data_IF_754217401883
#
_entry.id   IF_754217401883
#
_cell.length_a   1.000
_cell.length_b   1.000
_cell.length_c   1.000
_cell.angle_alpha   90.00
_cell.angle_beta   90.00
_cell.angle_gamma   90.00
#
_symmetry.space_group_name_H-M   'P 1'
#
loop_
_entity.id
_entity.type
_entity.pdbx_description
1 polymer ?
#
# COMPACT_ATOMS: atom_id res chain seq x y z
N UNK A 1 12.51 2.61 -23.49
CA UNK A 1 12.55 2.09 -22.15
C UNK A 1 12.06 3.66 -21.34
N UNK A 2 12.41 4.78 -21.35
CA UNK A 2 11.76 5.81 -20.47
C UNK A 2 10.35 6.34 -20.40
N UNK A 3 9.94 6.13 -22.12
CA UNK A 3 8.48 5.88 -22.00
C UNK A 3 7.66 5.11 -21.32
N UNK A 4 8.04 3.93 -21.34
CA UNK A 4 7.65 3.00 -20.70
C UNK A 4 7.42 3.03 -19.37
N UNK A 5 8.73 3.39 -18.65
CA UNK A 5 8.69 3.44 -17.56
C UNK A 5 7.73 4.85 -16.57
N UNK A 6 7.37 5.71 -17.39
CA UNK A 6 6.68 6.78 -17.33
C UNK A 6 5.23 6.37 -17.18
N UNK A 7 5.03 5.44 -17.90
CA UNK A 7 3.78 4.77 -18.62
C UNK A 7 3.19 3.95 -16.73
N UNK A 8 4.06 3.26 -16.60
CA UNK A 8 3.46 2.68 -15.73
C UNK A 8 3.78 3.40 -14.41
N UNK A 9 4.70 4.69 -14.54
CA UNK A 9 4.50 5.27 -13.07
C UNK A 9 2.77 6.30 -13.20
N UNK A 10 2.56 6.50 -14.42
CA UNK A 10 1.39 7.16 -14.40
C UNK A 10 0.67 6.18 -14.04
N UNK A 11 0.24 4.91 -14.98
CA UNK A 11 -0.73 3.92 -14.05
C UNK A 11 -0.67 3.94 -12.88
N UNK A 12 0.45 3.25 -11.73
CA UNK A 12 0.41 3.34 -10.70
C UNK A 12 -0.12 4.40 -9.96
N UNK A 13 0.23 5.55 -9.98
CA UNK A 13 -0.11 6.72 -9.56
C UNK A 13 -1.56 6.90 -10.04
N UNK A 14 -2.55 6.94 -11.22
CA UNK A 14 -3.91 7.61 -11.37
C UNK A 14 -4.31 6.62 -10.49
N UNK A 15 -4.57 4.66 -11.05
CA UNK A 15 -4.60 3.93 -10.43
C UNK A 15 -5.10 4.05 -8.83
N UNK A 16 -3.70 4.17 -7.67
CA UNK A 16 -3.64 4.52 -6.43
C UNK A 16 -4.31 5.22 -5.85
N UNK A 17 -4.29 6.49 -6.79
CA UNK A 17 -5.36 7.78 -6.34
C UNK A 17 -6.62 7.64 -6.49
N UNK A 18 -6.77 6.64 -7.89
CA UNK A 18 -8.37 6.65 -7.68
C UNK A 18 -9.05 5.49 -6.63
N UNK A 19 -8.30 4.67 -6.38
CA UNK A 19 -8.06 3.55 -5.28
C UNK A 19 -8.30 4.72 -3.52
N UNK A 20 -7.54 5.06 -2.84
CA UNK A 20 -7.53 6.05 -2.49
C UNK A 20 -8.54 7.09 -2.10
N UNK A 21 -8.93 7.62 -3.28
CA UNK A 21 -10.23 8.32 -3.32
C UNK A 21 -11.44 7.85 -2.84
N UNK A 22 -11.61 6.66 -3.61
CA UNK A 22 -12.51 5.44 -3.81
C UNK A 22 -12.50 4.82 -1.87
N UNK A 23 -11.53 4.59 -1.06
CA UNK A 23 -11.30 4.31 0.31
C UNK A 23 -11.43 5.40 1.41
N UNK A 24 -11.02 6.78 0.94
CA UNK A 24 -11.78 7.72 1.64
C UNK A 24 -12.89 8.07 2.18
N UNK A 25 -13.72 8.00 0.84
CA UNK A 25 -15.20 8.13 0.71
C UNK A 25 -16.41 6.99 0.84
N UNK A 26 -15.49 5.83 0.64
CA UNK A 26 -16.58 4.57 1.29
C UNK A 26 -15.52 3.54 2.05
N UNK A 27 -14.79 3.99 2.76
CA UNK A 27 -13.95 2.72 2.96
C UNK A 27 -13.46 1.35 2.83
N UNK A 28 -13.50 1.20 1.17
CA UNK A 28 -13.50 0.03 0.53
C UNK A 28 -12.77 0.39 -0.86
N UNK A 29 -11.70 0.06 -1.03
CA UNK A 29 -11.00 -0.20 -2.48
C UNK A 29 -12.02 -0.89 -3.24
N UNK A 30 -12.13 -0.83 -3.89
CA UNK A 30 -13.04 -2.02 -5.06
C UNK A 30 -11.65 -2.98 -5.67
N UNK A 31 -11.83 -4.49 -5.88
CA UNK A 31 -10.70 -5.13 -6.26
C UNK A 31 -10.23 -5.02 -7.68
N UNK A 32 -11.21 -4.13 -8.34
CA UNK A 32 -11.09 -3.21 -9.93
C UNK A 32 -9.38 -2.73 -10.20
N UNK A 33 -9.31 -1.79 -8.61
CA UNK A 33 -8.15 -1.32 -9.17
C UNK A 33 -7.01 -1.90 -9.19
N UNK A 34 -6.83 -3.23 -8.40
CA UNK A 34 -5.43 -4.05 -8.58
C UNK A 34 -5.62 -4.92 -9.36
N UNK A 35 -6.69 -5.17 -9.84
CA UNK A 35 -6.62 -5.83 -11.62
C UNK A 35 -6.10 -5.16 -12.90
N UNK A 36 -6.71 -4.13 -12.48
CA UNK A 36 -6.47 -2.67 -13.31
C UNK A 36 -5.04 -2.85 -13.10
N UNK A 37 -4.07 -2.04 -12.27
CA UNK A 37 -2.82 -1.93 -11.25
C UNK A 37 -2.10 -3.14 -12.10
N UNK A 38 -1.94 -4.80 -11.57
CA UNK A 38 -1.44 -5.57 -11.92
C UNK A 38 -1.42 -6.24 -13.37
N UNK A 39 -2.68 -6.14 -13.99
CA UNK A 39 -2.66 -6.72 -15.09
C UNK A 39 -2.09 -5.67 -16.27
N UNK A 40 -1.95 -4.36 -16.17
CA UNK A 40 -1.61 -3.00 -16.62
C UNK A 40 0.12 -2.86 -16.64
N UNK A 41 0.22 -3.50 -15.06
CA UNK A 41 2.01 -3.38 -15.26
C UNK A 41 2.41 -4.70 -15.79
N UNK A 42 1.86 -5.67 -15.55
CA UNK A 42 2.06 -7.04 -16.24
C UNK A 42 2.38 -6.66 -17.91
N UNK A 43 1.39 -6.15 -18.51
CA UNK A 43 1.47 -5.90 -19.84
C UNK A 43 2.62 -4.90 -20.49
N UNK A 44 2.55 -4.06 -19.87
CA UNK A 44 3.78 -3.18 -19.88
C UNK A 44 4.90 -3.62 -19.62
N UNK A 45 5.09 -4.39 -18.52
CA UNK A 45 6.31 -5.35 -18.87
C UNK A 45 6.58 -6.25 -19.73
N UNK A 46 5.81 -6.72 -20.15
CA UNK A 46 5.66 -7.75 -21.44
C UNK A 46 6.20 -7.25 -22.67
N UNK A 47 5.76 -5.82 -22.82
CA UNK A 47 6.28 -4.83 -24.00
C UNK A 47 7.90 -4.34 -23.56
N UNK A 48 8.07 -4.25 -22.49
CA UNK A 48 9.27 -3.78 -22.29
C UNK A 48 10.16 -5.04 -22.68
N UNK A 49 9.71 -6.38 -22.02
CA UNK A 49 10.78 -7.58 -22.14
C UNK A 49 10.77 -7.62 -23.79
N UNK A 50 9.96 -8.02 -24.47
CA UNK A 50 9.55 -7.84 -26.26
C UNK A 50 10.55 -6.72 -26.79
N UNK A 51 10.78 -5.28 -26.28
CA UNK A 51 11.54 -4.48 -27.30
C UNK A 51 12.92 -4.73 -26.27
N UNK A 52 12.99 -5.67 -25.78
CA UNK A 52 14.48 -6.04 -25.02
C UNK A 52 15.03 -7.20 -25.76
N UNK A 53 14.13 -7.68 -26.29
CA UNK A 53 14.56 -9.09 -26.89
C UNK A 53 14.99 -10.46 -26.01
N UNK A 54 14.09 -10.11 -25.03
CA UNK A 54 14.40 -11.22 -24.19
C UNK A 54 13.98 -12.61 -24.35
N UNK A 55 14.21 -13.51 -23.72
CA UNK A 55 14.35 -14.83 -23.96
C UNK A 55 12.40 -15.27 -23.67
N UNK A 56 12.19 -16.32 -24.42
CA UNK A 56 10.63 -16.62 -24.28
C UNK A 56 10.38 -16.94 -22.99
N UNK A 57 10.99 -17.67 -21.96
CA UNK A 57 10.77 -17.72 -20.88
C UNK A 57 10.47 -16.86 -19.65
N UNK A 58 11.01 -15.08 -20.12
CA UNK A 58 10.82 -14.20 -18.88
C UNK A 58 9.42 -14.14 -19.14
N UNK A 59 8.63 -14.02 -20.81
CA UNK A 59 7.48 -13.66 -21.00
C UNK A 59 6.28 -14.99 -20.30
N UNK A 60 7.01 -16.44 -20.74
CA UNK A 60 6.35 -17.14 -19.76
C UNK A 60 6.05 -17.20 -18.46
N UNK A 61 7.06 -16.58 -17.65
CA UNK A 61 7.23 -16.43 -16.10
C UNK A 61 6.31 -15.50 -16.09
N UNK A 62 6.45 -14.64 -16.79
CA UNK A 62 5.53 -12.96 -16.61
C UNK A 62 4.09 -13.55 -16.55
N UNK A 63 3.80 -14.17 -17.39
CA UNK A 63 2.44 -15.04 -17.30
C UNK A 63 1.83 -15.68 -16.21
N UNK A 64 2.72 -16.47 -16.12
CA UNK A 64 2.58 -17.51 -14.61
C UNK A 64 2.41 -16.40 -13.52
N UNK A 65 3.30 -15.78 -13.38
CA UNK A 65 3.06 -14.88 -12.27
C UNK A 65 2.11 -14.09 -11.84
N UNK A 66 1.54 -13.71 -13.12
CA UNK A 66 0.65 -12.45 -13.43
C UNK A 66 -0.78 -13.01 -13.27
N UNK A 67 -0.96 -14.54 -13.77
CA UNK A 67 -1.98 -15.14 -13.42
C UNK A 67 -1.91 -15.83 -11.69
N UNK A 68 -0.76 -16.15 -11.20
CA UNK A 68 -0.98 -16.47 -9.72
C UNK A 68 -1.39 -15.43 -8.87
N UNK A 69 -0.51 -14.06 -9.13
CA UNK A 69 -1.33 -12.51 -9.06
C UNK A 69 -2.94 -12.56 -9.08
N UNK A 70 -3.24 -12.79 -10.08
CA UNK A 70 -5.36 -12.89 -9.96
C UNK A 70 -5.61 -13.79 -9.07
N UNK A 71 -5.22 -14.90 -9.03
CA UNK A 71 -5.29 -15.75 -8.73
C UNK A 71 -5.61 -15.67 -6.87
N UNK A 72 -4.31 -15.14 -6.74
CA UNK A 72 -4.44 -14.99 -5.27
C UNK A 72 -5.45 -13.35 -4.73
N UNK A 73 -5.47 -12.12 -5.54
CA UNK A 73 -6.70 -11.32 -5.42
C UNK A 73 -8.04 -11.63 -5.65
N UNK A 74 -8.95 -13.03 -6.14
CA UNK A 74 -9.50 -13.93 -6.51
C UNK A 74 -10.57 -14.22 -5.75
N UNK A 75 -11.39 -14.57 -4.56
CA UNK A 75 -12.15 -14.35 -3.42
C UNK A 75 -12.86 -15.43 -3.13
N UNK A 76 -12.09 -17.01 -3.42
CA UNK A 76 -12.57 -18.47 -3.97
C UNK A 76 -12.69 -19.04 -2.68
N UNK A 77 -13.31 -20.36 -2.28
CA UNK A 77 -12.90 -21.60 -1.27
C UNK A 77 -11.77 -21.63 -1.00
N UNK A 78 -11.03 -22.71 -0.15
CA UNK A 78 -9.86 -22.54 0.46
C UNK A 78 -9.49 -23.56 -0.69
N UNK A 79 -8.00 -24.15 -0.93
CA UNK A 79 -8.01 -25.03 -1.67
C UNK A 79 -7.76 -26.63 -1.13
N UNK A 80 -8.59 -26.58 0.09
CA UNK A 80 -8.84 -27.87 0.76
C UNK A 80 -10.02 -27.68 1.62
N UNK A 81 -10.99 -26.44 1.70
CA UNK A 81 -12.50 -26.70 1.72
C UNK A 81 -13.55 -26.84 1.60
N UNK A 82 -13.80 -27.63 0.12
CA UNK A 82 -14.46 -28.19 -0.94
C UNK A 82 -14.07 -29.44 -1.68
N UNK A 83 -12.64 -29.55 -0.89
CA UNK A 83 -12.14 -30.47 -1.92
C UNK A 83 -11.11 -29.85 -2.41
N UNK A 84 -9.73 -30.75 -3.10
CA UNK A 84 -8.80 -29.80 -3.73
C UNK A 84 -8.71 -30.11 -4.96
N UNK A 85 -9.23 -28.64 -5.33
CA UNK A 85 -9.05 -28.19 -6.20
C UNK A 85 -7.80 -27.76 -7.64
N UNK A 86 -7.92 -28.56 -8.50
CA UNK A 86 -6.48 -28.67 -9.17
C UNK A 86 -5.73 -27.88 -10.13
N UNK A 87 -6.58 -26.77 -10.39
CA UNK A 87 -6.50 -25.94 -11.34
C UNK A 87 -5.92 -24.91 -10.46
N UNK A 88 -5.70 -24.40 -9.03
CA UNK A 88 -4.79 -23.43 -8.48
C UNK A 88 -3.35 -24.61 -8.31
N UNK A 89 -3.46 -25.54 -8.23
CA UNK A 89 -2.43 -26.68 -7.78
C UNK A 89 -1.39 -26.54 -8.91
N UNK A 90 -2.30 -26.85 -10.03
CA UNK A 90 -1.21 -26.88 -11.40
C UNK A 90 -0.54 -25.64 -12.32
N UNK A 91 -1.43 -24.22 -11.87
CA UNK A 91 -1.22 -23.00 -11.88
C UNK A 91 0.40 -22.71 -11.33
N UNK A 92 0.54 -23.53 -9.76
CA UNK A 92 1.52 -23.11 -8.93
C UNK A 92 2.95 -23.78 -8.80
N UNK A 93 2.46 -25.12 -9.22
CA UNK A 93 3.30 -26.07 -9.46
C UNK A 93 4.10 -25.71 -11.12
N UNK A 94 3.03 -24.75 -12.22
CA UNK A 94 3.76 -24.64 -13.71
C UNK A 94 4.97 -23.06 -13.53
N UNK A 95 4.25 -22.31 -11.90
CA UNK A 95 5.22 -21.31 -12.00
C UNK A 95 5.81 -21.79 -11.04
N UNK A 96 6.42 -22.78 -10.41
CA UNK A 96 7.55 -23.42 -9.95
C UNK A 96 8.49 -23.68 -10.85
N UNK A 97 7.97 -24.34 -11.36
CA UNK A 97 8.76 -25.36 -12.98
C UNK A 97 9.32 -24.19 -13.80
N UNK A 98 8.68 -23.29 -14.11
CA UNK A 98 8.65 -21.78 -15.15
C UNK A 98 9.74 -21.04 -14.11
N UNK A 99 9.89 -20.65 -13.19
CA UNK A 99 10.99 -19.81 -12.43
C UNK A 99 12.00 -21.27 -12.45
N UNK A 100 11.92 -22.51 -11.99
CA UNK A 100 13.22 -23.28 -11.66
C UNK A 100 14.10 -23.60 -13.06
N UNK A 101 13.09 -23.38 -14.65
CA UNK A 101 13.89 -23.24 -16.13
C UNK A 101 14.61 -21.88 -15.79
N UNK A 102 13.80 -20.98 -15.72
CA UNK A 102 14.20 -19.56 -15.58
C UNK A 102 15.85 -19.46 -14.93
N UNK A 103 15.96 -20.43 -13.70
CA UNK A 103 17.02 -19.98 -12.53
C UNK A 103 17.99 -20.69 -13.74
N UNK A 104 17.68 -22.06 -13.98
CA UNK A 104 18.69 -22.74 -14.71
C UNK A 104 19.52 -22.68 -15.56
N UNK A 105 18.80 -21.44 -17.06
CA UNK A 105 19.41 -20.91 -18.04
C UNK A 105 20.22 -19.78 -17.58
N UNK A 106 19.38 -19.14 -17.03
CA UNK A 106 19.74 -17.80 -16.46
C UNK A 106 20.24 -16.58 -15.41
N UNK A 107 20.52 -18.09 -14.67
CA UNK A 107 20.90 -17.37 -13.31
C UNK A 107 21.89 -16.58 -13.48
N UNK A 108 22.10 -15.78 -12.35
CA UNK A 108 23.16 -14.03 -12.53
C UNK A 108 22.72 -13.23 -13.34
N UNK A 109 21.45 -13.06 -14.46
CA UNK A 109 21.35 -11.94 -15.41
C UNK A 109 20.28 -11.05 -14.34
N UNK A 110 21.07 -9.74 -14.69
CA UNK A 110 19.96 -8.56 -13.91
C UNK A 110 18.66 -9.00 -14.21
N UNK A 111 18.05 -9.47 -15.46
CA UNK A 111 16.71 -9.52 -15.78
C UNK A 111 16.02 -10.58 -14.99
N UNK A 112 16.88 -11.71 -14.80
CA UNK A 112 16.57 -12.78 -13.94
C UNK A 112 16.29 -12.53 -12.30
N UNK A 113 17.14 -11.31 -11.45
CA UNK A 113 16.83 -11.13 -10.57
C UNK A 113 15.70 -10.25 -10.32
N UNK A 114 15.76 -9.40 -11.52
CA UNK A 114 14.04 -8.46 -11.66
C UNK A 114 13.01 -9.45 -11.70
N UNK A 115 12.73 -10.46 -12.21
CA UNK A 115 11.73 -11.73 -12.20
C UNK A 115 11.50 -12.00 -11.19
N UNK A 116 12.62 -13.00 -10.37
CA UNK A 116 13.13 -13.66 -9.39
C UNK A 116 12.17 -12.69 -7.77
N UNK A 117 12.46 -11.48 -8.11
CA UNK A 117 11.65 -10.68 -7.04
C UNK A 117 10.60 -10.52 -7.28
N UNK A 118 9.77 -10.18 -7.93
CA UNK A 118 8.25 -10.67 -8.40
C UNK A 118 7.54 -11.22 -7.48
N UNK A 119 7.65 -12.95 -7.63
CA UNK A 119 7.33 -13.67 -6.64
C UNK A 119 7.41 -13.44 -5.04
N UNK A 120 9.11 -13.36 -4.93
CA UNK A 120 9.30 -12.83 -3.25
C UNK A 120 8.60 -11.75 -2.95
N UNK A 121 8.23 -10.77 -3.30
CA UNK A 121 7.91 -9.76 -3.18
C UNK A 121 5.98 -9.99 -2.97
N UNK A 122 5.28 -10.89 -3.97
CA UNK A 122 3.86 -11.00 -3.69
C UNK A 122 4.01 -11.67 -2.47
N UNK A 123 5.11 -12.58 -2.26
CA UNK A 123 5.14 -13.68 -1.08
C UNK A 123 4.98 -12.83 -0.01
N UNK A 124 5.95 -11.94 0.10
CA UNK A 124 6.82 -10.70 1.39
C UNK A 124 5.52 -10.02 1.70
N UNK A 125 4.69 -9.77 1.11
CA UNK A 125 3.26 -8.56 1.49
C UNK A 125 2.43 -9.77 1.68
N UNK A 126 2.18 -10.71 1.11
CA UNK A 126 1.43 -12.00 1.43
C UNK A 126 1.46 -12.16 2.97
N UNK A 127 3.27 -12.75 3.56
CA UNK A 127 3.28 -13.16 4.78
C UNK A 127 2.55 -11.80 5.66
N UNK A 128 3.28 -10.79 5.18
CA UNK A 128 2.83 -9.56 6.28
C UNK A 128 1.44 -9.18 6.30
N UNK A 129 0.40 -9.63 5.40
CA UNK A 129 -0.94 -9.45 5.56
C UNK A 129 -1.36 -10.03 6.78
N UNK A 130 -0.69 -11.45 6.40
CA UNK A 130 -1.45 -12.76 7.49
C UNK A 130 -0.46 -12.87 9.00
N UNK A 131 0.52 -12.01 8.84
CA UNK A 131 0.79 -11.99 10.25
C UNK A 131 0.55 -10.41 10.91
N UNK A 132 -0.62 -9.45 10.39
CA UNK A 132 -0.82 -8.36 10.65
C UNK A 132 -0.18 -7.27 10.77
N UNK A 133 0.95 -7.24 10.12
CA UNK A 133 1.65 -6.22 10.20
C UNK A 133 0.99 -5.23 8.87
N UNK A 134 0.34 -5.19 8.23
CA UNK A 134 -0.43 -4.60 7.51
C UNK A 134 -2.06 -5.27 7.23
N UNK A 135 -2.13 -4.25 7.69
CA UNK A 135 -3.75 -4.73 8.62
C UNK A 135 -5.01 -4.70 7.72
N UNK A 136 -4.76 -3.57 6.54
CA UNK A 136 -5.44 -3.24 5.39
C UNK A 136 -5.21 -4.52 4.23
N UNK A 137 -6.53 -4.95 3.95
CA UNK A 137 -6.64 -6.07 2.79
C UNK A 137 -6.06 -5.04 1.45
N UNK A 138 -6.63 -3.83 0.99
CA UNK A 138 -6.34 -3.07 0.11
C UNK A 138 -4.71 -2.48 0.02
N UNK A 139 -4.17 -2.43 1.08
CA UNK A 139 -2.78 -1.87 1.32
C UNK A 139 -1.99 -3.04 0.72
N UNK A 140 -2.49 -4.28 1.31
CA UNK A 140 -1.67 -5.40 0.62
C UNK A 140 -2.10 -5.55 -0.61
N UNK A 141 -2.85 -5.59 -1.18
CA UNK A 141 -3.05 -5.97 -2.55
C UNK A 141 -2.36 -4.92 -3.27
N UNK A 142 -2.49 -3.52 -2.59
CA UNK A 142 -1.87 -2.14 -3.65
C UNK A 142 -0.66 -2.73 -3.61
N UNK A 143 0.33 -2.89 -2.84
CA UNK A 143 2.01 -3.86 -2.73
C UNK A 143 2.03 -4.99 -3.53
N UNK A 144 1.03 -5.29 -3.49
CA UNK A 144 1.39 -7.03 -4.31
C UNK A 144 0.91 -6.69 -5.86
N UNK A 145 0.50 -6.08 -6.26
CA UNK A 145 0.20 -5.62 -7.61
C UNK A 145 1.35 -4.47 -7.97
N UNK A 146 2.02 -3.54 -7.35
CA UNK A 146 2.88 -2.98 -7.08
C UNK A 146 4.46 -3.25 -7.91
N UNK A 147 4.54 -4.76 -7.17
CA UNK A 147 5.30 -5.48 -7.27
C UNK A 147 5.59 -6.58 -8.77
N UNK A 148 4.37 -6.22 -9.51
CA UNK A 148 4.16 -6.34 -10.90
C UNK A 148 4.89 -5.37 -11.59
N UNK A 149 4.42 -3.80 -11.34
CA UNK A 149 4.26 -2.56 -12.36
C UNK A 149 5.98 -2.40 -12.48
N UNK A 150 6.84 -2.53 -10.78
CA UNK A 150 7.73 -1.90 -10.05
C UNK A 150 8.80 -3.20 -9.54
N UNK A 151 9.34 -4.11 -9.92
CA UNK A 151 9.56 -4.87 -8.62
C UNK A 151 11.11 -4.50 -8.06
N UNK A 152 12.18 -3.21 -9.17
CA UNK A 152 13.02 -2.59 -9.01
C UNK A 152 12.88 -1.13 -9.03
N UNK A 153 13.83 -0.64 -8.60
CA UNK A 153 13.61 0.77 -8.32
C UNK A 153 13.59 1.23 -10.03
N UNK A 154 12.62 2.52 -10.08
CA UNK A 154 12.70 2.57 -12.00
C UNK A 154 13.80 3.91 -11.84
N UNK A 155 14.80 3.58 -12.15
CA UNK A 155 16.03 4.82 -12.49
C UNK A 155 15.33 5.49 -13.68
N UNK A 156 15.23 6.78 -13.23
CA UNK A 156 15.01 7.98 -14.87
C UNK A 156 16.40 9.09 -14.44
N UNK A 157 16.66 9.29 -15.64
CA UNK A 157 17.56 10.82 -15.93
C UNK A 157 16.86 11.99 -14.48
N UNK A 158 17.92 12.10 -13.96
CA UNK A 158 17.61 13.57 -13.05
C UNK A 158 16.91 13.13 -11.67
N UNK A 159 16.41 11.82 -11.33
CA UNK A 159 15.96 11.35 -9.98
C UNK A 159 16.73 9.84 -9.47
N UNK A 160 16.87 10.01 -8.08
CA UNK A 160 16.03 10.65 -6.90
C UNK A 160 17.11 11.63 -7.11
N UNK A 161 16.25 13.05 -6.50
CA UNK A 161 16.64 14.41 -6.28
C UNK A 161 18.00 14.42 -5.15
N UNK A 162 17.46 13.54 -4.43
CA UNK A 162 18.45 12.96 -2.93
C UNK A 162 19.72 12.29 -3.25
N UNK A 163 20.65 12.74 -3.80
CA UNK A 163 21.75 11.70 -4.28
C UNK A 163 22.45 11.22 -2.81
N UNK A 164 22.33 9.87 -2.82
CA UNK A 164 22.74 8.64 -1.92
C UNK A 164 23.57 8.96 -2.63
N UNK A 165 25.15 8.91 -1.31
CA UNK A 165 26.64 8.67 -1.96
C UNK A 165 26.90 7.22 -2.83
N UNK A 166 25.88 6.43 -2.39
CA UNK A 166 26.07 4.94 -3.14
C UNK A 166 24.86 4.60 -4.07
N UNK A 167 24.70 4.58 -5.40
CA UNK A 167 24.17 4.38 -6.27
C UNK A 167 23.49 2.68 -6.15
N UNK A 168 23.95 2.10 -5.10
CA UNK A 168 23.88 0.59 -4.93
C UNK A 168 22.92 0.63 -3.88
N UNK A 169 22.83 1.73 -3.40
CA UNK A 169 21.97 1.68 -1.76
C UNK A 169 20.37 1.94 -2.31
N UNK A 170 20.19 2.22 -3.91
CA UNK A 170 18.51 2.46 -4.40
C UNK A 170 18.01 1.08 -4.91
N UNK A 171 18.88 0.10 -5.24
CA UNK A 171 19.11 -1.32 -5.18
C UNK A 171 18.96 -2.61 -4.41
N UNK A 172 19.23 -1.89 -2.90
CA UNK A 172 19.15 -2.83 -1.74
C UNK A 172 17.73 -2.99 -2.04
N UNK A 173 16.83 -1.79 -1.86
CA UNK A 173 15.66 -1.86 -1.12
C UNK A 173 14.29 -2.23 -2.75
N UNK A 174 13.81 -3.44 -2.76
CA UNK A 174 12.92 -3.59 -3.97
C UNK A 174 11.83 -2.04 -3.58
N UNK A 175 11.10 -1.81 -4.84
CA UNK A 175 10.55 -0.23 -5.02
C UNK A 175 9.30 -0.71 -4.38
N UNK A 176 8.33 -1.56 -4.29
CA UNK A 176 7.57 -1.86 -2.96
C UNK A 176 7.53 -1.67 -1.77
N UNK A 177 8.54 -2.14 -1.44
CA UNK A 177 9.10 -1.92 -0.24
C UNK A 177 9.68 -0.68 0.25
N UNK A 178 9.86 0.06 -0.37
CA UNK A 178 10.32 1.21 -0.15
C UNK A 178 9.45 2.34 -0.02
N UNK A 179 8.81 2.07 -1.11
CA UNK A 179 6.83 2.92 -0.54
C UNK A 179 6.47 2.68 0.25
N UNK A 180 6.59 1.50 0.65
CA UNK A 180 5.66 1.01 2.06
C UNK A 180 6.56 1.80 3.26
N UNK A 181 7.67 1.94 3.47
CA UNK A 181 8.64 2.65 4.30
C UNK A 181 8.30 3.99 4.13
N UNK A 182 8.29 4.47 3.07
CA UNK A 182 8.11 6.01 3.15
C UNK A 182 6.53 6.55 3.15
N UNK A 183 5.59 5.41 3.39
CA UNK A 183 4.37 5.52 3.39
C UNK A 183 4.46 5.68 5.00
N UNK A 184 4.87 4.44 5.74
CA UNK A 184 4.69 4.42 6.87
C UNK A 184 5.53 5.96 7.27
N UNK A 185 6.91 6.47 7.16
CA UNK A 185 7.46 7.56 7.65
C UNK A 185 6.06 9.10 7.32
N UNK A 186 5.41 9.07 5.93
CA UNK A 186 4.79 10.17 5.62
C UNK A 186 3.33 9.66 6.82
N UNK A 187 3.17 8.89 7.21
CA UNK A 187 1.89 8.58 8.11
C UNK A 187 2.17 8.76 9.32
N UNK A 188 3.76 9.33 10.17
CA UNK A 188 3.80 10.39 10.97
C UNK A 188 3.82 11.22 10.97
N UNK A 189 3.37 12.44 9.79
CA UNK A 189 2.91 13.11 9.14
C UNK A 189 1.79 13.71 9.56
N UNK A 190 0.94 12.93 9.31
CA UNK A 190 -0.43 13.08 10.20
C UNK A 190 -0.46 13.64 11.48
N UNK A 191 0.07 12.85 12.90
CA UNK A 191 -0.10 13.99 13.59
C UNK A 191 0.52 15.35 13.69
N UNK A 192 1.22 15.14 13.06
CA UNK A 192 1.69 17.15 12.70
C UNK A 192 0.92 17.88 11.78
N UNK A 193 0.17 17.77 10.77
CA UNK A 193 -1.37 18.04 9.64
C UNK A 193 -2.04 18.13 11.17
N UNK A 194 -2.48 17.52 12.01
CA UNK A 194 -3.66 17.48 12.66
C UNK A 194 -3.11 18.81 13.75
N UNK A 195 -1.92 18.99 14.50
CA UNK A 195 -1.44 19.74 15.62
C UNK A 195 -1.62 20.91 14.18
N UNK A 196 -1.48 21.39 13.24
CA UNK A 196 -1.59 22.89 12.60
C UNK A 196 -3.07 23.05 12.53
N UNK A 197 -3.40 22.61 11.92
CA UNK A 197 -5.17 22.37 11.84
C UNK A 197 -5.72 22.64 13.00
N UNK A 198 -5.48 22.21 14.31
CA UNK A 198 -6.01 22.40 15.78
C UNK A 198 -5.15 24.01 15.89
N UNK A 199 -3.92 24.33 15.99
CA UNK A 199 -3.58 25.34 16.18
C UNK A 199 -4.41 26.50 15.26
N UNK A 200 -4.28 26.18 13.88
CA UNK A 200 -5.84 27.48 13.07
C UNK A 200 -6.86 27.66 13.45
N UNK A 201 -7.42 26.41 13.83
CA UNK A 201 -8.65 26.52 14.51
C UNK A 201 -8.86 27.23 15.87
N UNK A 202 -7.73 27.08 16.74
CA UNK A 202 -7.74 27.46 18.34
C UNK A 202 -7.96 26.43 18.99
N UNK A 203 -7.81 25.25 18.43
CA UNK A 203 -8.57 24.19 19.38
C UNK A 203 -7.32 23.53 20.26
N UNK A 204 -6.83 24.08 21.37
CA UNK A 204 -5.87 23.68 21.75
C UNK A 204 -6.06 22.60 23.05
N UNK A 205 -5.85 21.24 23.32
CA UNK A 205 -6.01 20.12 24.34
C UNK A 205 -5.05 19.26 23.66
N UNK A 206 -3.65 19.15 24.76
CA UNK A 206 -2.93 18.47 24.50
C UNK A 206 -3.02 17.15 25.17
N UNK A 207 -2.56 16.16 25.07
CA UNK A 207 -2.59 15.32 23.49
C UNK A 207 -3.42 15.50 22.38
N UNK A 208 -4.78 15.50 22.77
CA UNK A 208 -5.86 15.26 22.01
C UNK A 208 -5.43 16.03 20.59
N UNK A 209 -5.28 16.79 20.49
CA UNK A 209 -5.47 17.76 19.16
C UNK A 209 -4.18 17.71 18.25
N UNK A 210 -3.26 16.46 18.69
CA UNK A 210 -2.07 15.18 17.91
C UNK A 210 -2.59 14.46 16.82
N UNK A 211 -4.08 14.18 17.62
CA UNK A 211 -4.40 12.89 17.60
C UNK A 211 -5.55 13.09 16.54
N UNK A 212 -6.86 13.86 17.44
CA UNK A 212 -8.22 14.21 16.61
C UNK A 212 -8.45 15.84 16.35
N UNK A 213 -9.29 16.05 16.07
CA UNK A 213 -10.07 17.61 15.85
C UNK A 213 -11.19 17.58 16.47
N UNK A 214 -11.74 18.88 16.59
CA UNK A 214 -13.14 19.12 17.18
C UNK A 214 -14.34 19.08 15.92
N UNK A 215 -15.16 18.49 15.94
CA UNK A 215 -16.00 18.38 15.03
C UNK A 215 -17.72 18.62 15.20
N UNK A 216 -18.51 19.20 15.08
CA UNK A 216 -20.03 18.96 15.60
C UNK A 216 -20.43 17.53 15.63
N UNK A 217 -21.26 17.47 16.23
CA UNK A 217 -21.95 16.36 16.71
C UNK A 217 -22.64 15.54 15.83
N UNK A 218 -23.82 16.71 14.35
CA UNK A 218 -24.19 16.37 13.79
C UNK A 218 -23.50 15.89 12.37
N UNK A 219 -22.51 16.37 12.31
CA UNK A 219 -21.06 16.37 11.01
C UNK A 219 -20.54 15.30 11.34
N UNK A 220 -20.39 14.90 12.98
CA UNK A 220 -18.95 13.48 13.36
C UNK A 220 -20.32 12.33 12.67
N UNK A 221 -21.51 12.32 12.85
CA UNK A 221 -22.50 11.18 12.81
C UNK A 221 -22.75 10.87 11.24
N UNK A 222 -22.53 11.49 10.45
CA UNK A 222 -22.51 11.33 8.92
C UNK A 222 -21.00 11.46 8.27
N UNK A 223 -19.93 11.18 9.02
CA UNK A 223 -18.31 11.30 9.04
C UNK A 223 -17.90 10.08 9.25
N UNK A 224 -17.21 8.89 8.88
CA UNK A 224 -16.33 8.16 9.61
C UNK A 224 -15.14 8.38 10.20
N UNK A 225 -15.15 9.03 11.33
CA UNK A 225 -14.15 9.15 12.31
C UNK A 225 -14.74 8.50 13.64
N UNK A 226 -14.20 8.52 14.32
CA UNK A 226 -13.88 7.44 16.32
C UNK A 226 -14.37 8.58 16.99
N UNK A 227 -15.26 8.97 18.11
CA UNK A 227 -15.46 9.59 19.30
C UNK A 227 -14.36 9.45 20.53
N UNK A 228 -13.41 9.86 20.47
CA UNK A 228 -12.37 10.42 21.45
C UNK A 228 -13.08 10.62 22.97
N UNK A 229 -13.65 11.33 22.83
CA UNK A 229 -14.85 11.23 23.95
C UNK A 229 -15.95 10.60 24.15
N UNK A 230 -16.09 10.29 24.88
CA UNK A 230 -17.68 9.25 25.58
C UNK A 230 -17.79 9.05 26.81
N UNK A 231 -19.25 9.11 27.19
CA UNK A 231 -19.56 9.12 28.50
C UNK A 231 -20.05 7.41 29.04
N UNK A 232 -19.64 6.93 30.39
CA UNK A 232 -19.05 5.87 31.13
C UNK A 232 -19.66 6.33 32.30
N UNK A 233 -20.73 5.17 32.79
CA UNK A 233 -21.23 5.78 33.96
C UNK A 233 -21.77 7.59 34.14
N UNK A 234 -22.12 7.88 33.25
CA UNK A 234 -21.92 9.34 33.52
C UNK A 234 -21.30 10.37 33.55
N UNK A 235 -20.05 9.62 33.29
CA UNK A 235 -19.06 10.38 33.42
C UNK A 235 -18.30 11.02 32.20
N UNK A 236 -17.79 11.99 31.51
CA UNK A 236 -17.03 11.99 29.85
C UNK A 236 -15.55 11.13 30.50
N UNK A 237 -15.49 10.53 29.65
CA UNK A 237 -14.20 10.10 29.85
C UNK A 237 -13.54 10.15 27.88
N UNK A 238 -12.09 10.47 28.43
CA UNK A 238 -11.39 10.73 26.75
C UNK A 238 -10.17 9.67 26.75
N UNK A 239 -10.42 8.72 25.57
CA UNK A 239 -9.85 8.11 24.94
C UNK A 239 -8.44 8.44 24.04
N UNK A 240 -7.39 8.63 23.88
CA UNK A 240 -6.45 8.92 23.07
C UNK A 240 -6.42 7.73 21.59
N UNK A 241 -6.99 6.95 21.57
CA UNK A 241 -6.76 5.86 21.10
C UNK A 241 -7.95 4.87 21.05
N UNK A 242 -9.18 5.48 20.36
CA UNK A 242 -10.28 4.49 20.61
C UNK A 242 -10.22 3.25 19.94
N UNK A 243 -10.99 2.58 20.33
CA UNK A 243 -10.72 0.62 19.98
C UNK A 243 -12.14 0.93 18.69
N UNK A 244 -11.79 0.23 17.44
CA UNK A 244 -12.85 0.17 16.37
C UNK A 244 -13.82 -0.65 17.11
N UNK A 245 -14.09 -1.31 17.89
CA UNK A 245 -15.23 -2.02 18.75
C UNK A 245 -15.91 -1.27 19.63
N UNK A 246 -15.31 -0.22 20.12
CA UNK A 246 -15.86 0.73 20.98
C UNK A 246 -17.65 1.08 20.12
N UNK A 247 -18.55 0.95 20.80
CA UNK A 247 -19.90 1.56 20.71
C UNK A 247 -20.06 3.03 19.99
N UNK A 248 -20.53 3.18 19.50
CA UNK A 248 -20.05 4.96 18.91
C UNK A 248 -21.65 5.50 20.13
N UNK A 249 -21.17 5.82 20.83
CA UNK A 249 -22.21 6.46 22.11
C UNK A 249 -22.68 8.27 21.57
N UNK A 250 -22.95 8.90 19.92
CA UNK A 250 -23.50 10.15 20.02
C UNK A 250 -24.57 10.69 20.98
N UNK A 251 -25.45 9.59 21.33
CA UNK A 251 -26.58 10.06 22.39
C UNK A 251 -26.33 10.40 23.49
N UNK A 252 -25.58 9.51 24.48
CA UNK A 252 -24.74 10.24 25.56
C UNK A 252 -24.44 11.15 25.50
N UNK A 253 -23.07 11.50 24.55
CA UNK A 253 -22.35 12.45 23.99
C UNK A 253 -23.17 13.93 24.34
N UNK A 254 -24.57 13.99 23.05
CA UNK A 254 -25.19 14.90 23.12
C UNK A 254 -26.54 15.29 24.38
N UNK A 255 -26.83 14.12 25.26
CA UNK A 255 -27.24 14.26 26.36
C UNK A 255 -25.96 14.65 27.71
N UNK A 256 -25.20 14.48 27.63
CA UNK A 256 -24.21 15.30 28.29
C UNK A 256 -23.59 16.60 27.98
N UNK A 257 -24.59 17.14 26.79
CA UNK A 257 -24.28 18.66 26.18
C UNK A 257 -22.83 18.90 25.23
N UNK A 258 -22.22 17.35 24.89
CA UNK A 258 -20.94 17.77 24.28
C UNK A 258 -21.17 17.53 22.85
N UNK A 259 -21.80 19.36 22.60
CA UNK A 259 -21.96 19.32 21.05
C UNK A 259 -20.60 19.45 20.19
N UNK A 260 -19.70 19.54 20.60
CA UNK A 260 -17.90 19.63 19.44
C UNK A 260 -17.46 18.28 20.00
N UNK A 261 -17.62 17.29 19.90
CA UNK A 261 -16.50 16.33 20.34
C UNK A 261 -15.15 16.15 20.03
N UNK A 262 -14.45 15.62 20.72
CA UNK A 262 -13.19 15.50 19.92
C UNK A 262 -13.60 14.11 19.17
N UNK A 263 -12.84 13.81 17.70
CA UNK A 263 -12.98 12.95 17.01
C UNK A 263 -11.56 12.76 16.11
N UNK A 264 -11.30 11.48 15.75
CA UNK A 264 -10.11 10.46 15.40
C UNK A 264 -10.69 10.72 14.25
N UNK A 265 -10.13 10.98 13.08
CA UNK A 265 -10.52 10.98 11.26
C UNK A 265 -9.54 9.47 11.03
N UNK A 266 -10.42 8.70 10.58
CA UNK A 266 -10.12 7.45 9.94
C UNK A 266 -9.17 7.85 9.05
N UNK A 267 -8.11 7.97 9.12
CA UNK A 267 -7.53 7.82 7.54
C UNK A 267 -6.83 6.59 7.23
N UNK A 268 -7.31 6.67 5.74
CA UNK A 268 -6.62 4.95 5.67
C UNK A 268 -5.23 5.58 4.82
N UNK A 269 -4.77 4.20 5.15
CA UNK A 269 -3.05 4.20 5.26
C UNK A 269 -3.25 3.96 3.49
N UNK A 270 -3.97 4.16 2.77
CA UNK A 270 -3.40 3.64 1.09
C UNK A 270 -3.39 5.15 0.60
N UNK A 271 -3.65 5.89 1.49
CA UNK A 271 -3.30 7.18 1.49
C UNK A 271 -1.95 8.33 1.39
N UNK A 272 -1.26 8.02 2.40
CA UNK A 272 0.09 8.20 2.70
C UNK A 272 1.09 7.09 1.65
N UNK A 273 0.13 5.58 1.31
CA UNK A 273 1.24 4.36 0.66
C UNK A 273 1.50 5.31 -0.83
N UNK A 274 -0.04 6.05 -1.56
CA UNK A 274 -0.27 7.06 -2.87
C UNK A 274 0.98 7.83 -3.23
N UNK A 275 0.78 8.87 -1.64
CA UNK A 275 1.61 9.54 -1.93
C UNK A 275 3.29 9.17 -2.16
N UNK A 276 3.25 7.95 -1.12
CA UNK A 276 4.84 7.59 -1.13
C UNK A 276 5.12 7.24 -2.23
N UNK A 277 4.50 6.85 -3.59
CA UNK A 277 5.14 6.75 -4.88
C UNK A 277 5.77 7.73 -5.34
N UNK A 278 5.01 9.08 -5.78
CA UNK A 278 6.17 9.90 -6.10
C UNK A 278 7.18 10.58 -4.88
N UNK A 279 6.98 10.56 -3.93
CA UNK A 279 8.33 10.47 -2.91
C UNK A 279 9.15 9.65 -3.21
N UNK A 280 8.74 8.42 -2.96
CA UNK A 280 10.19 7.36 -3.30
C UNK A 280 10.76 7.63 -3.82
N UNK A 281 10.07 8.37 -5.17
CA UNK A 281 11.20 8.62 -6.34
C UNK A 281 11.84 10.10 -6.37
N UNK A 282 11.16 10.83 -5.78
CA UNK A 282 11.81 12.19 -5.70
C UNK A 282 13.22 11.82 -4.36
N UNK A 283 12.71 11.02 -3.22
CA UNK A 283 13.56 10.73 -2.12
C UNK A 283 14.34 9.87 -2.30
N UNK A 284 14.21 8.34 -2.98
CA UNK A 284 15.18 7.29 -3.01
C UNK A 284 14.69 6.95 -1.84
N UNK A 285 16.08 6.30 -1.09
CA UNK A 285 16.13 5.79 0.09
C UNK A 285 16.74 6.06 1.51
N UNK A 286 15.40 7.26 1.85
CA UNK A 286 15.31 8.29 2.63
C UNK A 286 15.57 7.19 4.49
N UNK A 287 15.59 6.25 4.82
CA UNK A 287 15.81 5.40 5.60
C UNK A 287 17.16 5.11 5.89
N UNK A 288 18.38 4.31 4.17
CA UNK A 288 19.87 4.61 4.52
C UNK A 288 20.41 6.02 4.80
N UNK A 289 19.58 6.99 3.86
CA UNK A 289 20.03 8.59 4.08
C UNK A 289 20.35 8.78 5.64
N UNK A 290 18.91 8.26 6.27
CA UNK A 290 19.06 8.79 7.91
C UNK A 290 20.12 7.81 8.85
N UNK A 291 20.39 6.85 8.27
CA UNK A 291 20.92 6.05 8.87
C UNK A 291 22.65 6.52 8.46
N UNK A 292 23.22 7.08 7.64
CA UNK A 292 24.57 7.48 7.16
C UNK A 292 24.86 6.86 6.09
N UNK A 293 24.22 6.24 5.25
CA UNK A 293 24.87 5.67 4.29
C UNK A 293 24.97 6.27 3.02
#
# INVERSE_FOLDING_TARGET
MEELTWARLILAFAVMMAASISDWRTRTAGDGHWYLLGIGGSLLMGVQLWQEGAPWIYMVCLGLITLVFLDLLWDRPGIFEDGINPLPLVLYAATVVGYAYLSLEHFGEGRYWTMVSVPLLILLFFILYQLDVIKGGADAKALIALSLVFPLYPSLPGLPLLSLNDPAALTVLPFPVLVLFNGAILTLLVPLGMLILNLGRRDLRFPLMLFGVRMDLEEARGKQVWPMERVDDGRLRTSLFPRSDDETDWEGLRAAGVLRPWVTPKVPFLIPLTLALPFSLLAGNLLLYLMGA
#
